data_IF_853269731337
#
_entry.id   IF_853269731337
#
_cell.length_a   1.000
_cell.length_b   1.000
_cell.length_c   1.000
_cell.angle_alpha   90.00
_cell.angle_beta   90.00
_cell.angle_gamma   90.00
#
_symmetry.space_group_name_H-M   'P 1'
#
loop_
_entity.id
_entity.type
_entity.pdbx_description
1 polymer ?
#
# COMPACT_ATOMS: atom_id res chain seq x y z
N UNK A 1 -1.17 24.92 -8.27
CA UNK A 1 -1.64 24.08 -9.12
C UNK A 1 -2.36 22.47 -8.49
N UNK A 2 -3.35 21.76 -9.31
CA UNK A 2 -4.07 20.80 -8.74
C UNK A 2 -2.93 19.42 -9.20
N UNK A 3 -2.31 19.06 -10.30
CA UNK A 3 -1.22 18.30 -10.68
C UNK A 3 -0.04 18.11 -10.29
N UNK A 4 0.72 19.15 -9.65
CA UNK A 4 1.66 19.14 -8.85
C UNK A 4 1.45 18.93 -7.26
N UNK A 5 0.72 19.01 -6.85
CA UNK A 5 -0.23 19.15 -5.69
C UNK A 5 -0.80 17.55 -5.44
N UNK A 6 -1.55 17.02 -6.01
CA UNK A 6 -2.55 15.77 -6.02
C UNK A 6 -1.40 14.52 -5.93
N UNK A 7 -0.26 14.95 -6.84
CA UNK A 7 0.73 13.95 -7.27
C UNK A 7 1.36 13.61 -5.92
N UNK A 8 1.90 14.41 -4.51
CA UNK A 8 3.03 14.33 -3.76
C UNK A 8 2.84 13.06 -2.90
N UNK A 9 1.41 12.87 -2.64
CA UNK A 9 1.23 11.92 -1.27
C UNK A 9 1.95 10.68 -2.05
N UNK A 10 1.83 10.43 -3.35
CA UNK A 10 2.23 9.00 -3.84
C UNK A 10 4.02 9.14 -3.49
N UNK A 11 4.62 9.96 -3.98
CA UNK A 11 5.75 9.84 -3.76
C UNK A 11 6.77 9.86 -2.43
N UNK A 12 6.05 11.19 -1.91
CA UNK A 12 6.59 11.00 -0.15
C UNK A 12 6.29 10.22 0.86
N UNK A 13 5.06 9.63 0.61
CA UNK A 13 4.73 8.48 0.99
C UNK A 13 5.09 6.98 0.99
N UNK A 14 5.81 6.60 -0.33
CA UNK A 14 6.62 5.55 -0.77
C UNK A 14 8.23 5.87 -0.25
N UNK A 15 8.78 7.42 0.00
CA UNK A 15 10.19 7.50 0.66
C UNK A 15 9.80 7.08 1.73
N UNK A 16 8.67 7.64 2.46
CA UNK A 16 8.73 6.88 3.63
C UNK A 16 8.62 5.69 4.39
N UNK A 17 7.42 5.06 3.50
CA UNK A 17 7.67 3.50 4.00
C UNK A 17 9.20 2.91 4.01
N UNK A 18 10.00 3.14 2.69
CA UNK A 18 11.32 2.83 2.58
C UNK A 18 12.20 3.65 3.54
N UNK A 19 12.21 4.39 3.99
CA UNK A 19 12.92 4.79 5.10
C UNK A 19 12.54 3.85 6.77
N UNK A 20 11.23 3.45 6.86
CA UNK A 20 11.04 2.62 8.06
C UNK A 20 11.54 1.60 7.23
N UNK A 21 12.07 1.49 6.56
CA UNK A 21 12.38 -0.48 6.01
C UNK A 21 11.24 -1.48 6.19
N UNK A 22 10.10 -1.17 5.83
CA UNK A 22 8.58 -1.83 5.43
C UNK A 22 9.21 -2.65 5.05
N UNK A 23 9.50 -2.00 3.45
CA UNK A 23 10.09 -3.52 1.91
C UNK A 23 11.21 -2.40 1.05
N UNK A 24 11.58 -3.17 0.73
CA UNK A 24 12.27 -2.86 -1.10
C UNK A 24 11.69 -2.00 -1.43
N UNK A 25 12.52 -1.16 -2.32
CA UNK A 25 12.40 -0.13 -3.29
C UNK A 25 11.59 -0.84 -4.31
N UNK A 26 11.80 -1.95 -4.68
CA UNK A 26 11.44 -2.94 -5.61
C UNK A 26 10.24 -3.53 -5.20
N UNK A 27 9.60 -4.25 -4.23
CA UNK A 27 8.77 -4.52 -3.93
C UNK A 27 7.77 -3.30 -3.75
N UNK A 28 7.40 -2.23 -3.21
CA UNK A 28 7.08 -0.73 -3.11
C UNK A 28 6.80 -0.66 -4.40
N UNK A 29 7.29 -0.91 -5.40
CA UNK A 29 6.90 -0.31 -6.82
C UNK A 29 6.18 -1.59 -7.64
N UNK A 30 6.45 -2.51 -6.90
CA UNK A 30 5.40 -3.96 -7.17
C UNK A 30 4.25 -3.65 -6.55
N UNK A 31 3.81 -4.01 -5.22
CA UNK A 31 2.94 -3.64 -4.73
C UNK A 31 1.77 -2.83 -5.20
N UNK A 32 2.22 -1.35 -5.69
CA UNK A 32 2.11 0.20 -5.91
C UNK A 32 1.16 -0.33 -7.38
N UNK A 33 2.10 -1.02 -8.21
CA UNK A 33 1.87 -0.90 -10.08
C UNK A 33 0.75 -2.28 -9.89
N UNK A 34 1.44 -3.60 -9.44
CA UNK A 34 0.84 -4.35 -9.46
C UNK A 34 -0.50 -5.15 -8.41
N UNK A 35 -0.67 -4.85 -7.67
CA UNK A 35 -1.59 -4.65 -6.32
C UNK A 35 -2.87 -3.66 -6.49
N UNK A 36 -2.50 -2.27 -6.52
CA UNK A 36 -2.83 -1.09 -6.58
C UNK A 36 -3.28 -0.49 -8.08
N UNK A 37 -2.44 -0.70 -8.96
CA UNK A 37 -2.76 -0.55 -10.23
C UNK A 37 -2.23 0.80 -10.92
N UNK A 38 -1.57 1.10 -10.25
CA UNK A 38 -0.55 2.65 -10.55
C UNK A 38 0.19 2.17 -12.18
N UNK A 39 0.05 2.80 -13.03
CA UNK A 39 1.00 2.59 -14.06
C UNK A 39 2.32 1.97 -13.98
N UNK A 40 2.97 2.92 -13.16
CA UNK A 40 4.51 3.06 -12.90
C UNK A 40 4.64 2.98 -11.22
N UNK A 41 5.74 2.32 -10.54
CA UNK A 41 5.93 2.39 -9.45
C UNK A 41 6.66 3.75 -9.04
N UNK A 42 6.24 4.38 -7.59
CA UNK A 42 6.65 5.65 -7.31
C UNK A 42 8.29 5.73 -7.24
N UNK A 43 9.11 4.65 -7.33
CA UNK A 43 10.53 4.91 -7.57
C UNK A 43 11.30 4.83 -8.81
N UNK A 44 10.26 3.68 -9.38
CA UNK A 44 10.49 3.81 -11.08
C UNK A 44 10.39 5.29 -11.59
N UNK A 45 9.32 6.03 -11.03
CA UNK A 45 8.87 7.52 -11.20
C UNK A 45 9.45 8.14 -11.17
N UNK A 46 10.11 7.88 -9.89
CA UNK A 46 11.09 9.40 -9.38
C UNK A 46 12.61 9.42 -10.78
N UNK A 47 13.07 7.69 -10.90
CA UNK A 47 14.04 8.01 -11.53
C UNK A 47 13.88 7.94 -13.16
N UNK A 48 12.73 7.60 -13.47
CA UNK A 48 11.86 8.92 -14.70
C UNK A 48 12.19 10.49 -14.91
N UNK A 49 11.81 10.51 -13.70
CA UNK A 49 11.45 12.27 -13.57
C UNK A 49 12.44 12.85 -13.61
N UNK A 50 13.65 12.03 -12.56
CA UNK A 50 14.47 12.45 -12.08
C UNK A 50 14.67 13.38 -10.80
N UNK A 51 15.49 12.82 -9.71
CA UNK A 51 15.46 13.48 -8.48
C UNK A 51 16.33 14.67 -8.63
N UNK A 52 17.11 15.21 -9.40
CA UNK A 52 17.73 16.90 -9.17
C UNK A 52 16.23 18.00 -9.78
N UNK A 53 15.11 17.15 -10.27
CA UNK A 53 13.84 17.84 -10.36
C UNK A 53 12.72 17.64 -9.81
N UNK A 54 13.20 16.46 -9.00
CA UNK A 54 11.67 15.50 -8.34
C UNK A 54 12.20 16.70 -6.42
N UNK A 55 13.14 16.07 -6.10
CA UNK A 55 13.35 16.79 -4.78
C UNK A 55 13.40 18.45 -4.14
N UNK A 56 13.44 19.40 -5.57
CA UNK A 56 14.09 20.44 -4.74
C UNK A 56 12.19 20.61 -5.16
N UNK A 57 11.46 20.36 -5.60
CA UNK A 57 9.77 20.80 -6.10
C UNK A 57 9.06 20.19 -4.61
N UNK A 58 9.53 19.08 -4.06
CA UNK A 58 9.32 18.39 -2.69
C UNK A 58 9.39 19.29 -2.00
N UNK A 59 10.97 20.14 -1.98
CA UNK A 59 11.17 20.92 -0.48
C UNK A 59 10.49 22.13 -1.07
N UNK A 60 10.47 22.90 -2.34
CA UNK A 60 10.08 23.77 -2.18
C UNK A 60 7.96 24.02 -2.27
N UNK A 61 7.35 23.09 -2.34
CA UNK A 61 6.09 22.86 -1.96
C UNK A 61 6.10 22.98 -0.33
N UNK A 62 6.80 22.06 0.45
CA UNK A 62 6.63 21.43 1.54
C UNK A 62 6.66 23.20 2.27
N UNK A 63 7.85 24.47 1.74
CA UNK A 63 8.40 25.67 2.05
C UNK A 63 6.97 26.43 1.68
N UNK A 64 6.44 26.32 0.68
CA UNK A 64 5.30 26.81 -0.11
C UNK A 64 4.29 26.70 1.26
N UNK A 65 4.14 25.62 1.90
CA UNK A 65 2.60 25.45 2.39
C UNK A 65 2.76 25.69 3.79
N UNK A 66 4.25 26.38 4.62
CA UNK A 66 4.32 26.74 5.44
C UNK A 66 5.21 25.36 6.87
N UNK A 67 5.78 24.43 5.97
CA UNK A 67 5.84 23.17 6.04
C UNK A 67 4.70 22.22 6.85
N UNK A 68 3.76 22.51 5.75
CA UNK A 68 2.52 21.50 6.53
C UNK A 68 2.55 19.48 6.39
N UNK A 69 2.82 19.10 7.14
CA UNK A 69 3.39 17.99 7.31
C UNK A 69 2.93 16.53 6.52
N UNK A 70 1.80 16.83 5.86
CA UNK A 70 1.35 16.21 4.78
C UNK A 70 2.14 16.09 3.49
N UNK A 71 3.12 17.02 3.45
CA UNK A 71 4.19 17.13 2.27
C UNK A 71 5.79 16.98 2.58
N UNK A 72 5.66 16.99 3.96
CA UNK A 72 7.20 16.70 4.04
C UNK A 72 7.94 15.67 3.36
N UNK A 73 9.50 16.43 3.17
CA UNK A 73 9.96 15.53 1.96
C UNK A 73 10.89 14.57 2.91
N UNK A 74 11.62 13.53 2.21
CA UNK A 74 12.37 12.78 3.01
C UNK A 74 13.95 12.82 2.86
N UNK A 75 14.57 12.54 3.65
CA UNK A 75 16.05 12.99 3.62
C UNK A 75 16.76 12.00 2.38
N UNK A 76 16.41 10.96 2.12
CA UNK A 76 16.97 10.23 1.47
C UNK A 76 17.50 10.84 0.07
N UNK A 77 16.22 11.43 -0.51
CA UNK A 77 16.26 12.13 -2.21
C UNK A 77 17.04 13.29 -2.37
N UNK A 78 17.39 14.13 -0.89
CA UNK A 78 18.13 15.10 -0.65
C UNK A 78 19.90 13.97 -0.59
N UNK A 79 20.26 13.01 -0.31
CA UNK A 79 21.48 12.31 -0.40
C UNK A 79 21.69 11.95 -1.17
N UNK A 80 20.66 11.70 -2.43
CA UNK A 80 20.79 10.63 -3.55
C UNK A 80 21.14 12.20 -4.68
N UNK A 81 20.37 13.46 -4.76
CA UNK A 81 21.04 14.27 -4.71
C UNK A 81 21.77 14.63 -5.25
N UNK A 82 22.48 14.99 -3.82
CA UNK A 82 24.22 15.19 -3.59
C UNK A 82 25.01 14.05 -4.08
N UNK A 83 25.06 12.83 -4.33
CA UNK A 83 25.64 11.87 -4.64
C UNK A 83 25.42 11.81 -6.40
N UNK A 84 24.71 12.58 -6.77
CA UNK A 84 24.12 12.39 -8.15
C UNK A 84 23.79 11.26 -9.00
N UNK A 85 23.03 10.87 -8.35
CA UNK A 85 21.88 9.49 -8.00
C UNK A 85 20.60 9.90 -8.95
N UNK A 86 20.91 10.49 -9.74
CA UNK A 86 19.55 11.31 -10.36
C UNK A 86 18.57 10.46 -11.32
N UNK A 87 18.80 9.26 -11.43
CA UNK A 87 17.68 8.61 -11.83
C UNK A 87 18.41 7.81 -13.94
N UNK A 88 16.97 7.68 -14.26
CA UNK A 88 17.50 6.77 -15.68
C UNK A 88 18.28 7.94 -16.55
N UNK A 89 18.42 9.09 -16.73
CA UNK A 89 19.08 9.97 -17.47
C UNK A 89 20.39 9.96 -17.53
N UNK A 90 20.99 9.39 -16.17
CA UNK A 90 22.61 9.42 -15.59
C UNK A 90 23.18 7.96 -15.17
N UNK A 91 22.28 7.10 -15.93
CA UNK A 91 22.17 5.92 -15.69
C UNK A 91 22.23 4.93 -14.32
N UNK A 92 22.02 5.57 -13.59
CA UNK A 92 21.70 5.48 -12.22
C UNK A 92 20.65 6.05 -10.98
N UNK A 93 19.96 5.40 -10.54
CA UNK A 93 18.97 6.31 -9.14
C UNK A 93 18.92 4.83 -8.13
N UNK A 94 17.50 4.60 -8.17
CA UNK A 94 16.34 3.99 -6.93
C UNK A 94 17.31 2.77 -8.17
N UNK A 95 16.75 2.66 -9.15
CA UNK A 95 17.78 1.58 -10.33
C UNK A 95 18.96 1.58 -10.80
N UNK A 96 19.64 0.58 -11.46
CA UNK A 96 20.33 0.90 -12.66
C UNK A 96 20.18 0.68 -14.08
N UNK A 97 20.82 1.78 -14.81
CA UNK A 97 20.29 1.74 -16.20
C UNK A 97 21.48 1.68 -17.15
N UNK A 98 21.29 0.80 -18.13
CA UNK A 98 21.95 0.38 -19.03
C UNK A 98 21.66 0.97 -20.38
N UNK A 99 21.71 1.62 -21.54
CA UNK A 99 21.17 2.14 -22.56
C UNK A 99 19.79 2.55 -22.60
N UNK A 100 19.43 3.73 -21.43
CA UNK A 100 18.65 4.33 -21.07
C UNK A 100 17.13 2.70 -20.43
N UNK A 101 17.95 1.24 -20.33
CA UNK A 101 16.47 0.69 -19.68
C UNK A 101 17.71 0.15 -18.73
N UNK A 102 15.97 0.22 -17.53
CA UNK A 102 16.17 -0.63 -16.40
C UNK A 102 17.03 -2.43 -16.50
N UNK A 103 17.90 -2.54 -15.83
CA UNK A 103 18.58 -3.63 -15.49
C UNK A 103 17.96 -4.44 -14.51
N UNK A 104 17.72 -5.95 -14.93
CA UNK A 104 17.19 -6.44 -14.07
C UNK A 104 18.17 -7.14 -12.90
N UNK A 105 17.73 -6.68 -11.96
CA UNK A 105 19.17 -7.10 -10.88
C UNK A 105 18.68 -6.09 -9.79
N UNK A 106 18.42 -6.73 -8.25
CA UNK A 106 18.75 -5.50 -7.18
C UNK A 106 19.82 -5.07 -6.88
N UNK A 107 19.99 -4.07 -7.28
CA UNK A 107 21.51 -2.96 -6.62
C UNK A 107 21.84 -3.35 -5.34
N UNK A 108 22.84 -4.27 -5.49
CA UNK A 108 23.11 -4.95 -4.04
C UNK A 108 23.25 -3.79 -3.16
N UNK A 109 22.20 -3.38 -2.40
CA UNK A 109 21.95 -2.74 -1.22
C UNK A 109 22.80 -3.83 0.30
N UNK A 110 23.79 -3.69 0.61
CA UNK A 110 24.55 -4.55 1.41
C UNK A 110 23.75 -4.68 2.74
N UNK A 111 22.73 -4.12 2.90
CA UNK A 111 21.57 -4.68 3.96
C UNK A 111 20.17 -4.22 3.68
N UNK A 112 19.83 -5.22 3.61
CA UNK A 112 17.91 -5.33 4.38
C UNK A 112 17.39 -6.26 3.44
N UNK A 113 17.03 -7.47 4.61
CA UNK A 113 15.59 -8.57 3.91
C UNK A 113 15.55 -9.10 2.14
N UNK A 114 16.55 -9.45 3.00
CA UNK A 114 16.11 -10.43 1.21
C UNK A 114 15.01 -11.52 1.72
N UNK A 115 13.82 -11.19 1.01
CA UNK A 115 12.85 -12.45 2.12
C UNK A 115 13.64 -14.37 1.69
N UNK A 116 13.45 -14.66 2.72
CA UNK A 116 14.05 -15.90 2.78
C UNK A 116 13.52 -16.58 1.74
N UNK A 117 13.99 -17.70 0.99
CA UNK A 117 13.63 -18.45 -0.23
C UNK A 117 12.59 -19.15 0.77
N UNK A 118 11.21 -19.26 1.07
CA UNK A 118 10.23 -19.26 1.38
C UNK A 118 9.91 -20.44 -0.02
N UNK A 119 10.27 -21.80 0.36
CA UNK A 119 9.70 -22.59 -0.58
C UNK A 119 7.93 -22.39 -1.25
N UNK A 120 7.99 -22.26 -2.20
CA UNK A 120 6.56 -22.51 -3.02
C UNK A 120 5.80 -23.91 -3.01
N UNK A 121 6.69 -24.44 -2.85
CA UNK A 121 6.58 -26.06 -2.58
C UNK A 121 6.47 -26.73 -1.03
N UNK A 122 5.82 -25.93 -0.76
CA UNK A 122 4.73 -26.21 0.80
C UNK A 122 3.53 -27.35 0.40
N UNK A 123 3.24 -28.02 1.18
CA UNK A 123 2.05 -29.27 0.45
C UNK A 123 1.17 -28.21 1.30
N UNK A 124 0.15 -27.98 0.82
CA UNK A 124 -0.44 -26.76 1.36
C UNK A 124 -1.97 -27.55 1.82
N UNK A 125 -2.07 -28.86 1.59
CA UNK A 125 -3.26 -30.10 2.39
C UNK A 125 -3.70 -29.86 3.72
N UNK A 126 -2.52 -29.60 4.29
CA UNK A 126 -2.81 -30.31 6.04
C UNK A 126 -2.37 -28.24 6.57
N UNK A 127 -2.63 -27.61 6.08
CA UNK A 127 -2.70 -25.74 6.31
C UNK A 127 -4.43 -25.73 6.87
N UNK A 128 -4.53 -25.17 8.20
CA UNK A 128 -6.09 -24.80 8.64
C UNK A 128 -5.93 -23.32 9.03
N UNK A 129 -6.85 -21.98 8.71
CA UNK A 129 -6.68 -21.00 8.79
C UNK A 129 -8.04 -20.23 9.68
N UNK A 130 -7.25 -19.76 10.20
CA UNK A 130 -8.77 -19.02 11.29
C UNK A 130 -8.61 -17.24 10.82
N UNK A 131 -9.56 -16.74 10.63
CA UNK A 131 -9.83 -15.48 9.98
C UNK A 131 -9.81 -14.22 11.04
N UNK A 132 -9.72 -13.62 11.19
CA UNK A 132 -9.93 -12.00 11.82
C UNK A 132 -10.13 -11.34 10.61
N UNK A 133 -11.15 -10.37 10.57
CA UNK A 133 -11.33 -9.45 9.89
C UNK A 133 -12.10 -8.31 10.79
N UNK A 134 -11.47 -6.82 9.87
CA UNK A 134 -12.12 -5.81 10.71
C UNK A 134 -13.41 -5.78 9.37
N UNK A 135 -13.78 -5.52 8.34
CA UNK A 135 -15.02 -5.94 7.64
C UNK A 135 -15.75 -7.50 7.29
N UNK A 136 -16.55 -7.65 7.66
CA UNK A 136 -17.65 -8.93 7.27
C UNK A 136 -17.18 -9.70 5.57
N UNK A 137 -17.56 -8.35 5.05
CA UNK A 137 -17.16 -8.79 3.53
C UNK A 137 -15.64 -9.24 3.14
N UNK A 138 -14.69 -9.21 3.84
CA UNK A 138 -13.42 -9.26 3.32
C UNK A 138 -13.34 -10.38 4.34
N UNK A 139 -13.90 -10.81 5.24
CA UNK A 139 -13.48 -12.44 5.78
C UNK A 139 -14.58 -13.26 4.76
N UNK A 140 -15.71 -12.89 4.43
CA UNK A 140 -16.17 -13.40 3.32
C UNK A 140 -15.31 -14.07 1.70
N UNK A 141 -14.77 -12.84 1.34
CA UNK A 141 -13.83 -13.00 0.21
C UNK A 141 -12.81 -13.78 0.83
N UNK A 142 -12.03 -13.58 1.66
CA UNK A 142 -10.79 -14.92 2.14
C UNK A 142 -11.35 -16.23 2.19
N UNK A 143 -12.61 -16.24 2.86
CA UNK A 143 -13.49 -17.85 3.17
C UNK A 143 -13.36 -18.10 1.48
N UNK A 144 -13.90 -17.82 0.56
CA UNK A 144 -14.53 -18.04 -0.76
C UNK A 144 -13.15 -18.06 -0.96
N UNK A 145 -12.15 -17.28 -1.00
CA UNK A 145 -10.69 -17.68 -1.39
C UNK A 145 -10.36 -19.01 -1.31
N UNK A 146 -9.96 -18.94 0.07
CA UNK A 146 -9.05 -20.06 0.57
C UNK A 146 -10.10 -21.44 0.25
N UNK A 147 -11.92 -21.25 0.31
CA UNK A 147 -12.11 -22.79 0.23
C UNK A 147 -12.13 -23.24 -1.21
N UNK A 148 -12.02 -21.92 -2.28
CA UNK A 148 -11.25 -22.47 -3.79
C UNK A 148 -9.84 -23.13 -4.02
N UNK A 149 -9.52 -23.67 -2.66
CA UNK A 149 -8.38 -23.76 -3.09
C UNK A 149 -7.93 -25.15 -2.15
N UNK A 150 -9.24 -25.67 -1.86
CA UNK A 150 -9.55 -26.32 -0.73
C UNK A 150 -8.39 -26.57 0.56
N UNK A 151 -8.37 -25.39 1.04
CA UNK A 151 -8.26 -25.53 2.38
C UNK A 151 -9.05 -24.71 3.66
N UNK A 152 -8.77 -25.80 4.54
CA UNK A 152 -9.72 -25.94 5.73
C UNK A 152 -9.74 -24.32 6.68
N UNK A 153 -10.75 -24.17 6.85
CA UNK A 153 -11.38 -23.12 7.74
C UNK A 153 -11.38 -23.64 8.93
N UNK A 154 -10.73 -22.57 10.11
CA UNK A 154 -10.86 -23.31 11.77
C UNK A 154 -11.75 -22.23 12.25
N UNK A 155 -12.69 -22.52 12.32
CA UNK A 155 -14.13 -21.91 12.66
C UNK A 155 -14.37 -22.14 14.17
N UNK A 156 -13.59 -22.38 15.04
CA UNK A 156 -13.74 -22.59 16.63
C UNK A 156 -13.53 -20.38 16.84
N UNK A 157 -14.13 -20.34 18.28
CA UNK A 157 -14.01 -19.14 18.67
C UNK A 157 -12.41 -18.65 19.05
N UNK A 158 -11.55 -19.60 18.84
CA UNK A 158 -10.23 -18.89 19.25
C UNK A 158 -9.20 -20.50 18.10
N UNK A 159 -8.13 -19.71 17.59
CA UNK A 159 -7.50 -20.28 16.70
C UNK A 159 -7.18 -21.96 17.47
N UNK A 160 -7.04 -22.95 16.44
CA UNK A 160 -6.22 -24.13 16.95
C UNK A 160 -4.89 -23.43 17.15
N UNK A 161 -3.52 -24.13 18.08
CA UNK A 161 -2.20 -23.75 18.31
C UNK A 161 -1.21 -23.70 16.77
N UNK A 162 -2.12 -25.20 15.80
CA UNK A 162 -1.52 -25.31 14.64
C UNK A 162 -2.14 -24.89 13.49
N UNK A 163 -3.11 -23.81 13.78
CA UNK A 163 -4.16 -23.09 12.60
C UNK A 163 -2.80 -22.30 12.22
N UNK A 164 -2.68 -21.33 10.69
CA UNK A 164 -2.41 -20.32 10.80
C UNK A 164 -3.38 -19.01 11.20
N UNK A 165 -3.04 -17.97 11.98
CA UNK A 165 -3.77 -16.50 12.19
C UNK A 165 -3.72 -15.52 10.96
N UNK A 166 -4.95 -15.77 9.93
CA UNK A 166 -4.69 -14.51 8.89
C UNK A 166 -5.78 -13.62 9.31
N UNK A 167 -5.21 -12.24 9.66
CA UNK A 167 -5.63 -10.53 10.08
C UNK A 167 -6.27 -9.79 8.74
N UNK A 168 -7.10 -10.15 8.21
CA UNK A 168 -7.57 -8.50 7.14
C UNK A 168 -7.66 -7.63 7.72
N UNK A 169 -6.75 -6.53 8.25
CA UNK A 169 -6.89 -5.44 8.92
C UNK A 169 -6.96 -4.06 7.86
N UNK A 170 -7.44 -3.09 8.71
CA UNK A 170 -7.12 -1.97 8.06
C UNK A 170 -6.23 -0.87 9.22
N UNK A 171 -5.13 0.15 8.60
CA UNK A 171 -4.38 1.14 9.40
C UNK A 171 -3.62 0.54 10.39
N UNK A 172 -3.66 -0.36 10.74
CA UNK A 172 -2.58 -0.55 11.99
C UNK A 172 -1.55 -1.66 11.79
N UNK A 173 -1.26 -2.66 12.57
CA UNK A 173 0.15 -3.14 11.97
C UNK A 173 -0.07 -4.95 13.18
N UNK A 174 0.40 -6.00 12.79
CA UNK A 174 0.10 -7.41 12.54
C UNK A 174 0.07 -7.41 14.15
N UNK A 175 0.71 -7.22 15.08
CA UNK A 175 1.01 -7.08 16.75
C UNK A 175 -0.14 -6.71 17.28
N UNK A 176 -0.47 -5.05 16.99
CA UNK A 176 -1.66 -4.99 17.66
C UNK A 176 -2.88 -5.34 17.24
N UNK A 177 -2.69 -5.65 15.69
CA UNK A 177 -4.13 -6.75 15.55
C UNK A 177 -4.32 -7.99 16.49
N UNK A 178 -3.53 -8.57 16.13
CA UNK A 178 -3.43 -10.11 17.49
C UNK A 178 -4.03 -9.51 18.94
N UNK A 179 -3.03 -8.48 19.18
CA UNK A 179 -3.75 -8.16 20.67
C UNK A 179 -4.96 -8.05 20.41
N UNK A 180 -5.38 -7.13 19.71
CA UNK A 180 -7.20 -6.67 19.43
C UNK A 180 -8.46 -8.09 19.36
N UNK A 181 -7.68 -9.08 18.38
CA UNK A 181 -8.20 -9.99 18.29
C UNK A 181 -8.04 -11.23 19.43
N UNK A 182 -7.41 -10.55 20.31
CA UNK A 182 -6.96 -11.65 21.41
C UNK A 182 -6.38 -13.32 21.02
N UNK A 183 -5.18 -13.02 20.03
CA UNK A 183 -4.96 -14.08 19.30
C UNK A 183 -3.44 -14.46 19.64
N UNK A 184 -2.89 -15.53 19.08
CA UNK A 184 -1.27 -15.70 19.51
C UNK A 184 -0.56 -14.97 18.57
N UNK A 185 0.39 -14.17 18.58
CA UNK A 185 1.10 -13.58 17.62
C UNK A 185 2.26 -13.87 17.03
N UNK A 186 1.89 -15.09 17.49
CA UNK A 186 3.43 -16.11 16.89
C UNK A 186 2.78 -17.06 15.44
N UNK A 187 1.06 -17.02 15.17
CA UNK A 187 0.89 -17.44 14.64
C UNK A 187 0.16 -16.40 13.46
N UNK A 188 0.42 -15.18 13.98
CA UNK A 188 -0.58 -14.20 13.01
C UNK A 188 0.19 -13.95 12.28
N UNK A 189 -0.56 -13.62 11.06
CA UNK A 189 -0.12 -12.69 9.61
C UNK A 189 -1.41 -11.80 8.66
N UNK A 190 -0.95 -10.69 8.80
CA UNK A 190 -1.89 -10.06 8.36
C UNK A 190 -1.92 -9.95 6.78
N UNK A 191 -3.07 -9.48 5.82
CA UNK A 191 -2.98 -9.54 4.45
C UNK A 191 -3.72 -8.17 4.17
N UNK A 192 -3.26 -7.45 3.16
CA UNK A 192 -3.69 -5.97 2.50
C UNK A 192 -5.17 -6.39 1.99
N UNK A 193 -6.61 -5.91 2.56
CA UNK A 193 -7.63 -6.31 1.27
C UNK A 193 -8.09 -5.10 0.70
N UNK A 194 -7.23 -3.89 0.59
CA UNK A 194 -7.52 -2.54 -0.07
C UNK A 194 -7.28 -3.16 -1.16
N UNK A 195 -6.15 -3.70 -1.75
CA UNK A 195 -6.32 -4.39 -3.45
C UNK A 195 -7.22 -5.59 -3.63
N UNK A 196 -7.14 -5.77 -4.83
CA UNK A 196 -7.69 -6.69 -5.42
C UNK A 196 -7.08 -8.33 -5.08
N UNK A 197 -7.72 -9.68 -4.15
CA UNK A 197 -7.10 -10.58 -4.38
C UNK A 197 -6.69 -11.36 -5.53
N UNK A 198 -7.00 -11.16 -6.77
CA UNK A 198 -6.89 -11.27 -7.76
C UNK A 198 -5.62 -10.83 -8.61
N UNK A 199 -5.39 -9.54 -8.37
CA UNK A 199 -3.80 -9.27 -7.97
C UNK A 199 -2.86 -9.19 -7.12
N UNK A 200 -1.41 -8.64 -7.72
CA UNK A 200 -0.38 -8.88 -6.66
C UNK A 200 -1.17 -8.31 -4.75
N UNK A 201 -0.48 -9.21 -3.92
CA UNK A 201 -0.74 -9.33 -2.38
C UNK A 201 0.11 -9.02 -1.83
N UNK A 202 -0.15 -8.41 -0.58
CA UNK A 202 0.67 -8.24 0.32
C UNK A 202 0.35 -8.57 2.19
N UNK A 203 1.43 -9.29 2.13
CA UNK A 203 1.75 -10.00 4.00
C UNK A 203 2.03 -9.53 4.81
N UNK A 204 1.85 -9.64 5.96
CA UNK A 204 2.73 -8.66 6.98
C UNK A 204 2.55 -9.46 8.14
N UNK A 205 3.93 -10.31 8.55
CA UNK A 205 4.05 -10.88 10.00
C UNK A 205 4.04 -10.05 10.56
N UNK A 206 3.29 -10.73 12.02
CA UNK A 206 4.16 -9.68 13.20
C UNK A 206 6.00 -9.99 13.62
N UNK A 207 6.31 -9.05 14.45
CA UNK A 207 7.58 -9.66 14.81
C UNK A 207 7.85 -10.66 15.16
N UNK A 208 7.35 -11.40 16.02
CA UNK A 208 7.21 -12.90 16.77
C UNK A 208 6.59 -13.74 15.96
N UNK A 209 5.93 -13.74 14.82
CA UNK A 209 5.20 -15.18 13.62
C UNK A 209 6.64 -15.71 13.25
N UNK A 210 6.44 -17.20 13.91
CA UNK A 210 7.28 -18.29 13.47
C UNK A 210 7.01 -18.57 12.16
N UNK A 211 8.35 -18.99 12.03
CA UNK A 211 8.78 -19.30 10.08
C UNK A 211 7.56 -20.09 9.09
N UNK A 212 7.36 -20.98 10.01
CA UNK A 212 6.47 -21.93 9.93
C UNK A 212 5.06 -21.56 9.04
N UNK A 213 4.37 -20.43 10.10
CA UNK A 213 3.31 -19.68 10.02
C UNK A 213 3.52 -18.83 8.65
N UNK A 214 4.94 -18.19 8.70
CA UNK A 214 4.88 -17.46 7.38
C UNK A 214 5.27 -18.27 6.39
N UNK A 215 5.87 -18.81 6.01
CA UNK A 215 5.88 -20.27 5.33
C UNK A 215 4.50 -20.38 4.41
N UNK A 216 3.52 -21.06 5.49
CA UNK A 216 2.13 -20.91 5.01
C UNK A 216 1.72 -20.05 4.24
N UNK A 217 1.13 -19.08 5.03
CA UNK A 217 0.29 -17.47 4.22
C UNK A 217 1.37 -17.35 3.16
N UNK A 218 2.85 -17.61 3.24
CA UNK A 218 3.26 -17.13 1.72
C UNK A 218 2.97 -18.30 0.57
N UNK A 219 2.81 -19.70 0.87
CA UNK A 219 2.45 -20.56 0.43
C UNK A 219 0.64 -20.37 -0.32
N UNK A 220 -0.25 -19.96 0.63
CA UNK A 220 -1.12 -19.50 0.01
C UNK A 220 -1.67 -18.89 -0.43
N UNK A 221 -0.77 -17.63 -0.89
CA UNK A 221 -0.77 -16.39 -1.39
C UNK A 221 0.63 -15.53 -2.51
N UNK A 222 1.58 -16.69 -2.31
CA UNK A 222 2.59 -16.54 -3.32
C UNK A 222 3.31 -17.14 -4.14
N UNK A 223 2.55 -17.48 -5.47
CA UNK A 223 2.42 -18.29 -6.83
C UNK A 223 2.24 -20.14 -6.55
N UNK A 224 1.22 -19.82 -6.73
CA UNK A 224 0.79 -20.80 -7.27
C UNK A 224 -0.95 -21.28 -7.77
N UNK A 225 -0.96 -22.02 -9.03
CA UNK A 225 -2.36 -21.87 -9.61
C UNK A 225 -3.36 -22.82 -9.11
N UNK A 226 -3.53 -22.60 -7.87
CA UNK A 226 -4.96 -23.07 -7.67
C UNK A 226 -6.12 -22.02 -7.66
N UNK A 227 -5.94 -20.53 -7.68
CA UNK A 227 -6.49 -19.37 -7.58
C UNK A 227 -6.53 -18.38 -8.60
N UNK A 228 -5.73 -18.72 -9.73
CA UNK A 228 -5.24 -17.40 -10.52
C UNK A 228 -5.51 -18.09 -12.05
N UNK A 229 -6.75 -19.03 -13.01
CA UNK A 229 -6.83 -18.42 -14.14
C UNK A 229 -7.46 -17.10 -14.18
N UNK A 230 -5.99 -15.98 -14.82
CA UNK A 230 -6.69 -14.68 -15.52
C UNK A 230 -7.86 -15.28 -16.56
N UNK A 231 -8.56 -14.35 -16.62
CA UNK A 231 -10.17 -14.26 -17.19
C UNK A 231 -9.40 -13.60 -18.87
N UNK A 232 -8.30 -12.88 -18.46
CA UNK A 232 -7.51 -11.68 -19.88
C UNK A 232 -6.42 -12.54 -20.52
N UNK A 233 -6.97 -12.98 -21.42
CA UNK A 233 -5.69 -14.28 -22.41
C UNK A 233 -4.35 -12.75 -22.88
N UNK A 234 -4.35 -12.01 -22.04
CA UNK A 234 -3.80 -10.71 -22.61
C UNK A 234 -2.32 -10.66 -21.58
N UNK A 235 -1.84 -10.78 -20.69
CA UNK A 235 -1.25 -10.26 -19.42
C UNK A 235 -0.82 -11.29 -18.63
N UNK A 236 0.51 -12.00 -18.87
CA UNK A 236 1.49 -12.86 -18.68
C UNK A 236 1.95 -12.28 -17.66
N UNK A 237 1.52 -11.57 -16.18
CA UNK A 237 2.33 -11.58 -15.23
C UNK A 237 1.70 -12.23 -14.48
N UNK A 238 2.83 -13.32 -13.56
CA UNK A 238 2.07 -14.07 -12.27
C UNK A 238 1.75 -13.19 -11.16
N UNK A 239 0.42 -13.45 -11.07
CA UNK A 239 -0.15 -13.10 -9.86
C UNK A 239 0.70 -13.44 -8.01
N UNK A 240 1.61 -12.42 -8.04
CA UNK A 240 2.77 -12.98 -6.69
C UNK A 240 2.34 -12.44 -5.59
N UNK A 241 2.84 -12.49 -4.65
CA UNK A 241 2.69 -12.03 -2.92
C UNK A 241 3.78 -10.96 -2.46
N UNK A 242 4.20 -10.36 -2.02
CA UNK A 242 4.94 -9.58 -1.17
C UNK A 242 5.18 -9.97 0.45
N UNK A 243 5.83 -10.67 1.12
CA UNK A 243 6.26 -9.92 2.85
C UNK A 243 6.62 -9.03 2.73
N UNK A 244 6.24 -8.01 3.65
CA UNK A 244 6.54 -6.78 4.04
C UNK A 244 7.22 -7.28 5.21
N UNK A 245 7.91 -6.20 5.93
CA UNK A 245 8.22 -5.67 7.85
C UNK A 245 6.96 -5.41 8.19
N UNK A 246 6.76 -5.91 9.40
CA UNK A 246 5.45 -4.85 10.29
C UNK A 246 5.25 -3.60 10.29
N UNK A 247 4.66 -2.76 9.58
CA UNK A 247 4.14 -1.53 9.95
C UNK A 247 3.07 -0.91 9.74
N UNK A 248 2.48 0.03 10.39
CA UNK A 248 1.38 0.17 10.96
C UNK A 248 0.58 1.39 8.98
N UNK A 249 0.18 0.05 8.84
CA UNK A 249 -0.64 0.29 7.60
C UNK A 249 0.13 -0.32 6.90
N UNK A 250 -0.23 -0.93 6.03
CA UNK A 250 0.58 -1.50 4.41
C UNK A 250 0.63 -1.21 3.79
N UNK A 251 1.62 -1.26 2.91
CA UNK A 251 2.45 0.07 1.65
C UNK A 251 1.10 0.64 0.45
N UNK A 252 0.08 -0.41 0.61
CA UNK A 252 -0.78 0.42 -0.45
C UNK A 252 -2.15 1.19 0.60
N UNK A 253 -2.42 0.63 1.09
CA UNK A 253 -3.14 1.14 2.33
C UNK A 253 -2.70 2.72 2.77
N UNK A 254 -1.59 2.74 3.03
CA UNK A 254 -0.70 4.28 3.40
C UNK A 254 -0.55 4.90 2.37
N UNK A 255 -0.25 4.96 1.02
CA UNK A 255 -0.11 5.59 -0.03
C UNK A 255 -1.49 5.86 -0.55
N UNK A 256 -2.57 4.86 -1.03
CA UNK A 256 -3.61 5.23 -1.04
C UNK A 256 -4.43 5.70 -0.72
N UNK A 257 -4.60 5.72 0.99
CA UNK A 257 -5.25 6.97 1.63
C UNK A 257 -4.89 8.35 1.97
N UNK A 258 -3.48 8.05 2.12
CA UNK A 258 -2.95 9.61 1.54
C UNK A 258 -2.81 10.37 0.57
N UNK A 259 -3.18 9.91 -1.09
CA UNK A 259 -3.59 9.88 -2.11
C UNK A 259 -5.24 10.86 -2.26
N UNK A 260 -6.09 10.00 -1.57
CA UNK A 260 -7.21 10.25 -1.47
C UNK A 260 -7.48 11.19 -0.41
N UNK A 261 -7.16 11.10 0.44
CA UNK A 261 -7.31 12.43 1.62
C UNK A 261 -6.57 13.41 1.31
N UNK A 262 -4.89 13.77 0.77
CA UNK A 262 -5.31 15.11 -0.05
C UNK A 262 -5.88 15.62 -1.39
N UNK A 263 -6.15 14.73 -2.29
CA UNK A 263 -7.69 14.95 -2.87
C UNK A 263 -8.83 15.53 -2.40
N UNK A 264 -9.23 15.56 -0.80
CA UNK A 264 -10.28 15.58 -0.43
C UNK A 264 -9.75 17.24 0.56
N UNK A 265 -8.55 17.16 0.78
CA UNK A 265 -7.99 18.50 1.12
C UNK A 265 -7.98 19.65 0.22
N UNK A 266 -7.58 19.48 -1.38
CA UNK A 266 -7.67 20.25 -2.25
C UNK A 266 -8.86 20.61 -1.98
N UNK A 267 -10.22 19.56 -2.30
CA UNK A 267 -11.61 20.04 -2.45
C UNK A 267 -11.65 21.14 -1.45
N UNK A 268 -11.71 20.49 -0.17
CA UNK A 268 -11.72 21.47 1.11
C UNK A 268 -11.36 22.88 0.83
N UNK A 269 -10.19 22.85 0.48
CA UNK A 269 -9.40 24.50 0.22
C UNK A 269 -9.88 25.29 -0.48
N UNK A 270 -11.22 24.60 -1.83
CA UNK A 270 -11.74 25.27 -3.15
C UNK A 270 -10.97 25.79 -4.03
N UNK A 271 -9.50 25.05 -4.30
CA UNK A 271 -8.67 25.02 -4.92
C UNK A 271 -9.10 24.46 -6.44
N UNK A 272 -10.18 23.54 -6.70
CA UNK A 272 -11.02 23.16 -7.51
C UNK A 272 -11.97 22.23 -7.39
N UNK A 273 -12.87 21.82 -8.26
CA UNK A 273 -14.28 21.13 -7.88
C UNK A 273 -13.88 19.88 -8.36
N UNK A 274 -14.52 18.47 -6.98
CA UNK A 274 -13.84 17.52 -7.14
C UNK A 274 -13.64 16.82 -8.52
N UNK A 275 -14.56 17.03 -9.31
CA UNK A 275 -14.32 16.35 -11.07
C UNK A 275 -13.35 16.90 -11.59
N UNK A 276 -12.80 18.25 -11.51
CA UNK A 276 -11.70 18.69 -12.17
C UNK A 276 -10.27 18.25 -11.25
N UNK A 277 -10.20 18.09 -9.70
CA UNK A 277 -9.18 17.22 -9.31
C UNK A 277 -9.06 16.16 -9.39
N UNK A 278 -10.04 14.78 -10.23
CA UNK A 278 -9.60 14.11 -10.42
C UNK A 278 -9.69 13.60 -11.92
N UNK A 279 -10.19 14.68 -12.69
CA UNK A 279 -9.57 14.65 -14.35
C UNK A 279 -8.52 14.92 -13.80
N UNK A 280 -7.77 16.02 -13.70
CA UNK A 280 -5.99 16.65 -13.09
C UNK A 280 -5.47 15.50 -12.92
N UNK A 281 -5.70 14.85 -11.91
CA UNK A 281 -5.07 13.47 -11.47
C UNK A 281 -4.74 12.31 -12.44
N UNK A 282 -6.12 12.10 -13.35
CA UNK A 282 -5.91 10.88 -14.38
C UNK A 282 -5.01 11.14 -15.27
N UNK A 283 -5.67 12.19 -15.89
CA UNK A 283 -4.34 12.90 -17.21
C UNK A 283 -3.60 13.22 -16.79
N UNK A 284 -3.20 13.90 -15.85
CA UNK A 284 -1.82 14.43 -15.70
C UNK A 284 -0.66 13.49 -14.85
N UNK A 285 -1.14 12.47 -13.89
CA UNK A 285 -0.41 11.80 -13.22
C UNK A 285 -0.41 10.34 -13.88
N UNK A 286 -1.39 10.03 -14.66
CA UNK A 286 -1.77 8.63 -15.50
C UNK A 286 -2.56 7.73 -14.07
N UNK A 287 -3.11 8.64 -13.29
CA UNK A 287 -3.61 7.27 -12.40
C UNK A 287 -4.91 6.46 -12.71
N UNK A 288 -4.95 5.78 -12.54
CA UNK A 288 -5.93 4.24 -12.54
C UNK A 288 -7.48 5.06 -12.45
N UNK A 289 -7.64 6.07 -11.48
CA UNK A 289 -8.51 6.28 -10.85
C UNK A 289 -8.58 7.95 -10.08
N UNK A 290 -9.14 8.74 -10.10
CA UNK A 290 -8.81 10.28 -9.47
C UNK A 290 -9.00 9.54 -7.95
N UNK A 291 -8.29 10.41 -7.30
CA UNK A 291 -8.55 10.47 -5.87
C UNK A 291 -9.74 10.71 -4.91
N UNK A 292 -10.72 11.56 -5.16
CA UNK A 292 -11.88 11.32 -4.99
C UNK A 292 -13.07 10.19 -5.20
N UNK A 293 -13.01 9.84 -6.81
CA UNK A 293 -13.29 8.43 -7.14
C UNK A 293 -12.98 6.68 -6.58
N UNK A 294 -11.82 7.56 -6.55
CA UNK A 294 -11.04 6.30 -5.48
C UNK A 294 -11.60 6.27 -4.20
N UNK A 295 -11.53 7.01 -3.90
CA UNK A 295 -11.99 7.14 -2.37
C UNK A 295 -13.57 6.65 -2.55
N UNK A 296 -14.30 7.36 -3.26
CA UNK A 296 -15.75 6.15 -3.00
C UNK A 296 -15.86 5.02 -3.45
N UNK A 297 -14.58 4.85 -5.02
CA UNK A 297 -14.45 2.84 -4.87
C UNK A 297 -14.10 1.78 -4.02
N UNK A 298 -13.15 2.38 -3.37
CA UNK A 298 -12.44 1.90 -2.03
C UNK A 298 -13.62 1.68 -0.76
N UNK A 299 -14.32 3.09 -0.58
CA UNK A 299 -15.04 2.95 0.58
C UNK A 299 -14.47 4.29 1.18
N UNK A 300 -15.16 5.16 1.35
CA UNK A 300 -14.55 6.07 2.21
C UNK A 300 -14.52 6.26 3.70
N UNK A 301 -15.20 5.50 4.62
CA UNK A 301 -15.16 4.78 5.57
C UNK A 301 -14.26 3.92 6.40
N UNK A 302 -13.56 3.04 5.13
CA UNK A 302 -12.61 2.03 5.02
C UNK A 302 -11.03 3.21 5.27
N UNK A 303 -11.00 3.88 4.02
CA UNK A 303 -9.71 5.42 3.60
C UNK A 303 -10.03 6.08 5.14
N UNK A 304 -10.81 6.53 5.52
CA UNK A 304 -11.10 6.87 6.93
C UNK A 304 -10.52 5.94 8.46
N UNK A 305 -10.98 5.18 8.31
CA UNK A 305 -10.69 3.84 9.16
C UNK A 305 -9.09 3.66 9.25
N UNK A 306 -8.22 3.76 7.90
CA UNK A 306 -7.04 3.83 7.99
C UNK A 306 -6.38 4.50 8.36
N UNK A 307 -6.40 6.03 8.33
CA UNK A 307 -6.22 7.29 8.69
C UNK A 307 -6.05 7.45 10.25
N UNK A 308 -7.55 7.13 10.47
CA UNK A 308 -7.53 7.34 11.89
C UNK A 308 -6.98 6.06 13.05
N UNK A 309 -6.55 5.29 12.59
CA UNK A 309 -5.45 4.40 12.89
C UNK A 309 -4.17 4.77 13.26
N UNK A 310 -3.74 4.70 11.89
CA UNK A 310 -2.39 5.12 11.58
C UNK A 310 -2.16 6.49 12.73
N UNK A 311 -3.06 7.99 12.46
CA UNK A 311 -3.12 8.49 13.33
C UNK A 311 -3.18 8.61 14.63
N UNK A 312 -4.18 7.69 15.07
CA UNK A 312 -4.06 7.20 16.61
C UNK A 312 -3.03 6.33 17.22
N UNK A 313 -2.33 5.41 16.45
CA UNK A 313 -1.07 4.58 16.90
C UNK A 313 0.60 5.51 16.74
N UNK A 314 0.74 6.46 15.72
CA UNK A 314 1.66 7.01 15.59
C UNK A 314 1.90 8.65 15.91
N UNK A 315 0.69 9.09 16.03
CA UNK A 315 0.46 10.58 16.62
C UNK A 315 1.34 11.54 15.10
N UNK A 316 1.36 11.12 14.33
CA UNK A 316 2.12 11.63 12.85
C UNK A 316 1.08 12.59 12.58
N UNK A 317 0.88 14.19 12.47
CA UNK A 317 0.26 14.77 11.83
C UNK A 317 0.39 14.58 10.43
N UNK A 318 0.67 14.11 9.49
CA UNK A 318 0.65 13.73 7.84
C UNK A 318 -0.29 12.85 7.90
N UNK A 319 -0.41 12.00 8.82
CA UNK A 319 -2.37 10.94 8.12
C UNK A 319 -3.15 11.26 8.78
N UNK A 320 -3.04 12.88 9.77
CA UNK A 320 -4.71 12.81 9.63
C UNK A 320 -5.61 13.39 8.98
N UNK A 321 -6.85 12.98 8.43
CA UNK A 321 -8.27 12.67 8.25
C UNK A 321 -8.60 14.56 7.71
N UNK A 322 -8.86 14.80 6.78
CA UNK A 322 -8.99 15.75 6.09
C UNK A 322 -10.71 16.09 6.60
N UNK A 323 -11.25 17.33 7.28
CA UNK A 323 -12.98 17.31 7.53
C UNK A 323 -13.10 16.63 6.09
N UNK A 324 -12.94 17.26 5.43
CA UNK A 324 -13.35 16.95 4.03
C UNK A 324 -14.13 15.02 3.80
N UNK A 325 -13.24 14.35 3.88
CA UNK A 325 -13.54 13.23 4.07
C UNK A 325 -13.98 12.60 5.21
N UNK A 326 -13.73 13.24 6.52
CA UNK A 326 -14.32 12.83 7.71
C UNK A 326 -15.77 12.83 7.52
N UNK A 327 -16.15 14.03 7.05
CA UNK A 327 -17.60 14.43 7.11
C UNK A 327 -18.39 13.47 6.27
N UNK A 328 -17.68 13.08 5.06
CA UNK A 328 -18.65 12.17 3.95
C UNK A 328 -18.39 11.21 4.76
N UNK A 329 -17.66 10.25 4.87
CA UNK A 329 -17.69 9.04 5.26
C UNK A 329 -18.21 8.68 6.52
N UNK A 330 -18.17 9.70 7.57
CA UNK A 330 -19.22 9.92 8.66
C UNK A 330 -21.00 9.97 8.14
N UNK A 331 -21.19 10.27 7.14
CA UNK A 331 -22.56 10.31 6.48
C UNK A 331 -22.97 9.60 5.55
N UNK A 332 -21.85 8.69 5.16
CA UNK A 332 -22.44 8.03 4.19
C UNK A 332 -22.59 8.35 2.61
N UNK A 333 -22.30 9.51 2.39
CA UNK A 333 -22.50 9.99 1.22
C UNK A 333 -21.03 10.13 0.55
N UNK A 334 -21.39 10.09 -0.86
CA UNK A 334 -20.33 10.41 -1.72
C UNK A 334 -19.45 11.60 -1.64
N UNK A 335 -17.81 11.32 -1.83
CA UNK A 335 -16.72 12.16 -1.67
C UNK A 335 -16.70 13.42 -2.66
N UNK A 336 -18.17 13.35 -3.49
CA UNK A 336 -18.05 14.35 -4.63
C UNK A 336 -19.29 15.45 -4.17
N UNK A 337 -19.72 14.97 -2.78
CA UNK A 337 -20.47 15.67 -2.22
C UNK A 337 -20.43 17.15 -1.97
N UNK A 338 -20.69 18.42 -2.18
CA UNK A 338 -20.58 19.83 -1.98
C UNK A 338 -21.16 20.59 -0.76
N UNK A 339 -20.66 21.42 -0.79
CA UNK A 339 -21.45 22.08 0.37
C UNK A 339 -22.83 23.13 -0.39
N UNK A 340 -24.12 23.18 -0.15
CA UNK A 340 -24.81 24.06 -0.52
C UNK A 340 -24.10 25.51 -0.08
N UNK A 341 -24.36 25.82 -0.93
CA UNK A 341 -23.87 27.43 -0.65
C UNK A 341 -25.57 27.98 0.09
N UNK A 342 -25.06 28.69 0.89
CA UNK A 342 -25.73 29.30 1.88
C UNK A 342 -25.42 30.89 2.05
#
# INVERSE_FOLDING_TARGET
FIVNHGGRAYGTEALKILGEGVASFEDIDRILRDGAGFRMGPFELLDLTGIDVSHPVMESIYNQFYHEDRYRPHPLTRQMLMGKKLGRKVGEGFYQYTDNKKQNGQKETSNTNQQPPYKTDSDTSNISVWIGADLAEDKQQLVDYLNAGDITIDDNDQPNPDSLVLLAIYGEDTTNAAIRYQVNPNQAVAIDMLTDLSKHRTLMPSIVTQDNFVAQAYALFGENNKFGKSSDEGSNAAVDATLITESTGFVAQRVMAMVINLGCDIAMQGIASPEDIDNAVKLGLGYPYGPISWGDKLGAQRILLILERIYGLTGDQRYRPSPWLQRRATLGISLFTQRNKY
#
